data_IF_761081526858
#
_entry.id   IF_761081526858
#
_cell.length_a   1.000
_cell.length_b   1.000
_cell.length_c   1.000
_cell.angle_alpha   90.00
_cell.angle_beta   90.00
_cell.angle_gamma   90.00
#
_symmetry.space_group_name_H-M   'P 1'
#
loop_
_entity.id
_entity.type
_entity.pdbx_description
1 polymer ?
2 polymer ?
3 water ?
#
loop_
_entity_poly.entity_id
_entity_poly.type
_entity_poly.pdbx_seq_one_letter_code
_entity_poly.pdbx_strand_id
2 'polyribonucleotide' 'GCUUUUUGUUCG' ?
#
# COMPACT_ATOMS: atom_id res chain seq x y z
N UNK A 12 14.62 4.25 12.54
CA UNK A 12 14.30 4.60 13.92
C UNK A 12 12.79 4.82 14.11
N UNK A 13 12.26 5.87 13.45
CA UNK A 13 10.87 6.26 13.55
C UNK A 13 9.95 5.43 12.66
N UNK A 14 10.41 5.03 11.46
CA UNK A 14 9.59 4.23 10.52
C UNK A 14 9.80 2.74 10.69
N UNK A 15 10.51 2.32 11.74
CA UNK A 15 10.74 0.92 12.02
C UNK A 15 9.45 0.27 12.51
N UNK A 16 9.09 -0.89 11.94
CA UNK A 16 7.91 -1.63 12.36
C UNK A 16 8.29 -2.56 13.49
N UNK A 17 7.57 -2.46 14.63
CA UNK A 17 7.72 -3.33 15.80
C UNK A 17 6.36 -3.97 15.99
N UNK A 18 6.21 -5.29 15.73
CA UNK A 18 4.91 -5.99 15.88
C UNK A 18 4.46 -6.06 17.35
N UNK A 19 5.40 -6.00 18.30
CA UNK A 19 5.04 -6.00 19.73
C UNK A 19 4.34 -4.68 20.13
N UNK A 20 4.73 -3.53 19.54
CA UNK A 20 4.08 -2.23 19.79
C UNK A 20 2.73 -2.08 19.06
N UNK A 21 2.53 -2.80 17.95
CA UNK A 21 1.25 -2.81 17.23
C UNK A 21 0.27 -3.61 18.05
N UNK A 22 0.68 -4.82 18.43
CA UNK A 22 -0.11 -5.74 19.23
C UNK A 22 -0.51 -5.16 20.59
N UNK A 23 0.42 -4.46 21.28
CA UNK A 23 0.12 -3.83 22.57
C UNK A 23 -0.74 -2.55 22.44
N UNK A 24 -0.90 -2.02 21.23
CA UNK A 24 -1.68 -0.83 20.97
C UNK A 24 -0.96 0.47 21.21
N UNK A 25 0.39 0.44 21.32
CA UNK A 25 1.17 1.67 21.52
C UNK A 25 1.28 2.40 20.21
N UNK A 26 1.70 1.67 19.16
CA UNK A 26 1.82 2.22 17.81
C UNK A 26 0.53 1.94 17.04
N UNK A 27 -0.23 3.03 16.78
CA UNK A 27 -1.53 3.00 16.11
C UNK A 27 -1.45 3.41 14.64
N UNK A 28 -0.23 3.45 14.07
CA UNK A 28 0.01 3.77 12.67
C UNK A 28 -0.46 2.63 11.77
N UNK A 29 -1.15 3.02 10.67
CA UNK A 29 -1.80 2.16 9.69
C UNK A 29 -1.18 2.19 8.30
N UNK A 30 -0.53 3.32 7.89
CA UNK A 30 0.10 3.37 6.58
C UNK A 30 1.48 2.71 6.69
N UNK A 31 1.80 1.86 5.73
CA UNK A 31 3.03 1.10 5.68
C UNK A 31 3.59 1.18 4.24
N UNK A 32 4.93 1.19 4.12
CA UNK A 32 5.68 1.20 2.87
C UNK A 32 6.01 -0.25 2.58
N UNK A 33 5.65 -0.77 1.39
CA UNK A 33 5.98 -2.14 0.97
C UNK A 33 7.23 -1.94 0.11
N UNK A 34 8.38 -2.26 0.64
CA UNK A 34 9.63 -2.03 -0.09
C UNK A 34 10.22 -3.34 -0.57
N UNK A 35 11.01 -3.24 -1.67
CA UNK A 35 11.77 -4.27 -2.33
C UNK A 35 10.86 -5.14 -3.16
N UNK A 36 10.15 -4.47 -4.10
CA UNK A 36 9.21 -5.10 -5.03
C UNK A 36 9.88 -5.26 -6.42
N UNK A 37 9.75 -6.44 -7.08
CA UNK A 37 10.25 -6.57 -8.47
C UNK A 37 9.69 -5.45 -9.35
N UNK A 38 10.53 -4.82 -10.18
CA UNK A 38 10.10 -3.68 -10.99
C UNK A 38 9.03 -4.00 -12.03
N UNK A 39 8.96 -5.25 -12.55
CA UNK A 39 7.93 -5.64 -13.52
C UNK A 39 6.62 -6.15 -12.86
N UNK A 40 6.51 -6.05 -11.52
CA UNK A 40 5.30 -6.40 -10.76
C UNK A 40 4.27 -5.28 -10.95
N UNK A 41 3.01 -5.67 -11.14
CA UNK A 41 1.95 -4.68 -11.41
C UNK A 41 1.00 -4.46 -10.24
N UNK A 42 0.09 -3.49 -10.42
CA UNK A 42 -0.95 -3.13 -9.46
C UNK A 42 -1.87 -4.33 -9.20
N UNK A 43 -2.18 -5.12 -10.24
CA UNK A 43 -3.06 -6.29 -10.15
C UNK A 43 -2.37 -7.37 -9.35
N UNK A 44 -1.11 -7.65 -9.71
CA UNK A 44 -0.30 -8.67 -9.03
C UNK A 44 -0.10 -8.31 -7.57
N UNK A 45 0.04 -7.00 -7.24
CA UNK A 45 0.21 -6.57 -5.86
C UNK A 45 -1.09 -6.75 -5.10
N UNK A 46 -2.22 -6.31 -5.66
CA UNK A 46 -3.50 -6.53 -5.00
C UNK A 46 -3.68 -8.02 -4.70
N UNK A 47 -3.39 -8.88 -5.66
CA UNK A 47 -3.51 -10.32 -5.50
C UNK A 47 -2.56 -10.87 -4.44
N UNK A 48 -1.31 -10.39 -4.43
CA UNK A 48 -0.27 -10.75 -3.46
C UNK A 48 -0.76 -10.44 -2.03
N UNK A 49 -1.38 -9.26 -1.85
CA UNK A 49 -1.89 -8.83 -0.54
C UNK A 49 -3.14 -9.64 -0.17
N UNK A 50 -4.09 -9.80 -1.11
CA UNK A 50 -5.35 -10.55 -0.91
C UNK A 50 -5.20 -12.03 -0.45
N UNK A 51 -4.00 -12.59 -0.50
CA UNK A 51 -3.74 -13.96 -0.05
C UNK A 51 -3.89 -13.99 1.47
N UNK A 52 -3.25 -13.02 2.14
CA UNK A 52 -3.19 -12.89 3.60
C UNK A 52 -4.07 -11.78 4.18
N UNK A 53 -4.26 -10.69 3.43
CA UNK A 53 -4.93 -9.48 3.90
C UNK A 53 -6.06 -9.02 2.99
N UNK A 54 -6.98 -9.92 2.63
CA UNK A 54 -8.12 -9.53 1.80
C UNK A 54 -9.07 -8.65 2.62
N UNK A 55 -9.42 -7.49 2.09
CA UNK A 55 -10.35 -6.56 2.72
C UNK A 55 -9.92 -5.93 4.04
N UNK A 56 -8.61 -5.88 4.33
CA UNK A 56 -8.05 -5.30 5.55
C UNK A 56 -7.36 -3.96 5.28
N UNK A 57 -7.38 -3.49 4.02
CA UNK A 57 -6.72 -2.25 3.62
C UNK A 57 -7.72 -1.36 2.83
N UNK A 58 -7.57 -0.04 2.98
CA UNK A 58 -8.45 0.96 2.39
C UNK A 58 -7.75 1.96 1.43
N UNK A 59 -6.41 1.86 1.28
CA UNK A 59 -5.62 2.66 0.33
C UNK A 59 -4.54 1.73 -0.26
N UNK A 60 -4.13 1.95 -1.50
CA UNK A 60 -3.06 1.17 -2.12
C UNK A 60 -2.45 1.97 -3.27
N UNK A 61 -1.12 2.15 -3.28
CA UNK A 61 -0.44 2.90 -4.33
C UNK A 61 0.92 2.32 -4.61
N UNK A 62 1.10 1.74 -5.79
CA UNK A 62 2.35 1.17 -6.32
C UNK A 62 2.90 2.24 -7.32
N UNK A 63 4.01 2.92 -6.96
CA UNK A 63 4.54 4.02 -7.77
C UNK A 63 5.12 3.48 -9.07
N UNK A 64 4.76 4.11 -10.21
CA UNK A 64 5.15 3.67 -11.54
C UNK A 64 6.02 4.69 -12.20
N UNK A 65 7.13 4.22 -12.87
CA UNK A 65 7.95 5.06 -13.74
C UNK A 65 7.18 5.09 -15.05
N UNK A 66 6.63 6.24 -15.41
CA UNK A 66 5.80 6.38 -16.61
C UNK A 66 6.60 6.28 -17.89
N UNK A 67 7.89 6.58 -17.82
CA UNK A 67 8.80 6.57 -18.96
C UNK A 67 9.24 5.12 -19.21
N UNK A 68 9.85 4.48 -18.20
CA UNK A 68 10.31 3.08 -18.30
C UNK A 68 9.17 2.03 -18.17
N UNK A 69 7.92 2.46 -17.82
CA UNK A 69 6.68 1.66 -17.80
C UNK A 69 6.72 0.46 -16.85
N UNK A 70 7.19 0.68 -15.63
CA UNK A 70 7.32 -0.37 -14.63
C UNK A 70 7.42 0.28 -13.25
N UNK A 71 7.06 -0.44 -12.17
CA UNK A 71 7.16 0.11 -10.81
C UNK A 71 8.60 0.47 -10.43
N UNK A 72 8.71 1.28 -9.41
CA UNK A 72 9.93 1.91 -8.92
C UNK A 72 10.58 1.19 -7.68
N UNK A 73 10.10 0.00 -7.33
CA UNK A 73 10.62 -0.78 -6.21
C UNK A 73 9.88 -0.68 -4.89
N UNK A 74 8.86 0.20 -4.82
CA UNK A 74 8.05 0.36 -3.61
C UNK A 74 6.58 0.67 -3.89
N UNK A 75 5.75 0.44 -2.86
CA UNK A 75 4.32 0.69 -2.83
C UNK A 75 3.96 1.19 -1.43
N UNK A 76 2.72 1.67 -1.29
CA UNK A 76 2.18 2.20 -0.03
C UNK A 76 0.81 1.61 0.18
N UNK A 77 0.55 1.14 1.39
CA UNK A 77 -0.74 0.56 1.73
C UNK A 77 -1.21 1.11 3.07
N UNK A 78 -2.53 1.37 3.22
CA UNK A 78 -3.11 1.81 4.50
C UNK A 78 -4.06 0.69 4.98
N UNK A 79 -3.82 0.21 6.19
CA UNK A 79 -4.61 -0.84 6.79
C UNK A 79 -5.71 -0.18 7.60
N UNK A 80 -6.93 -0.73 7.59
CA UNK A 80 -8.05 -0.16 8.35
C UNK A 80 -7.77 -0.30 9.88
N UNK A 81 -7.13 -1.45 10.27
CA UNK A 81 -6.75 -1.81 11.63
C UNK A 81 -5.22 -2.00 11.67
N UNK A 82 -4.45 -1.41 12.62
CA UNK A 82 -2.97 -1.63 12.61
C UNK A 82 -2.52 -3.09 12.78
N UNK A 83 -3.34 -3.92 13.41
CA UNK A 83 -3.03 -5.32 13.66
C UNK A 83 -2.96 -6.18 12.38
N UNK A 84 -3.45 -5.67 11.24
CA UNK A 84 -3.35 -6.32 9.92
C UNK A 84 -1.91 -6.19 9.33
N UNK A 85 -1.08 -5.33 9.93
CA UNK A 85 0.33 -5.16 9.59
C UNK A 85 1.11 -6.38 10.10
N UNK A 86 0.65 -7.01 11.19
CA UNK A 86 1.30 -8.19 11.74
C UNK A 86 1.01 -9.39 10.83
N UNK A 87 -0.25 -9.51 10.36
CA UNK A 87 -0.71 -10.58 9.47
C UNK A 87 0.09 -10.59 8.16
N UNK A 88 0.27 -9.41 7.55
CA UNK A 88 1.00 -9.22 6.29
C UNK A 88 2.48 -9.39 6.54
N UNK A 89 3.01 -8.60 7.49
CA UNK A 89 4.40 -8.64 7.89
C UNK A 89 4.93 -10.03 8.17
N UNK A 90 4.28 -10.77 9.05
CA UNK A 90 4.68 -12.15 9.37
C UNK A 90 4.60 -13.13 8.20
N UNK A 91 3.77 -12.85 7.21
CA UNK A 91 3.63 -13.72 6.05
C UNK A 91 4.64 -13.43 4.94
N UNK A 92 4.95 -12.12 4.70
CA UNK A 92 5.78 -11.66 3.57
C UNK A 92 7.15 -11.08 3.86
N UNK A 93 7.30 -10.25 4.91
CA UNK A 93 8.62 -9.65 5.21
C UNK A 93 9.67 -10.74 5.33
N UNK A 94 10.79 -10.62 4.60
CA UNK A 94 11.85 -11.63 4.65
C UNK A 94 11.76 -12.72 3.60
N UNK A 95 10.69 -12.69 2.77
CA UNK A 95 10.48 -13.68 1.74
C UNK A 95 10.72 -13.07 0.34
N UNK A 96 11.20 -13.91 -0.60
CA UNK A 96 11.43 -13.50 -1.98
C UNK A 96 10.11 -13.58 -2.72
N UNK A 97 10.02 -12.93 -3.88
CA UNK A 97 8.78 -12.80 -4.62
C UNK A 97 8.45 -13.95 -5.59
N UNK A 98 9.48 -14.74 -6.01
CA UNK A 98 9.35 -15.89 -6.93
C UNK A 98 8.77 -15.49 -8.30
N UNK A 99 9.10 -14.29 -8.76
CA UNK A 99 8.67 -13.81 -10.07
C UNK A 99 9.78 -13.00 -10.71
N UNK A 100 9.89 -13.14 -12.05
CA UNK A 100 10.82 -12.38 -12.88
C UNK A 100 12.28 -12.57 -12.54
N UNK A 101 12.70 -13.78 -12.08
CA UNK A 101 14.10 -14.07 -11.73
C UNK A 101 14.69 -13.02 -10.73
N UNK A 102 13.80 -12.40 -9.91
CA UNK A 102 14.13 -11.37 -8.93
C UNK A 102 14.62 -12.04 -7.65
N UNK A 103 15.76 -11.57 -7.11
CA UNK A 103 16.33 -12.08 -5.85
C UNK A 103 16.02 -11.11 -4.70
N UNK A 104 15.12 -10.10 -4.94
CA UNK A 104 14.66 -9.12 -3.95
C UNK A 104 13.89 -9.83 -2.87
N UNK A 105 13.96 -9.31 -1.63
CA UNK A 105 13.26 -9.87 -0.47
C UNK A 105 12.27 -8.79 0.02
N UNK A 106 11.02 -9.19 0.34
CA UNK A 106 10.00 -8.27 0.85
C UNK A 106 10.37 -7.68 2.21
N UNK A 107 10.06 -6.39 2.37
CA UNK A 107 10.34 -5.68 3.60
C UNK A 107 9.32 -4.58 3.72
N UNK A 108 9.06 -4.12 4.97
CA UNK A 108 8.16 -2.98 5.22
C UNK A 108 8.71 -1.98 6.26
N UNK A 109 8.14 -0.80 6.29
CA UNK A 109 8.45 0.27 7.25
C UNK A 109 7.23 1.21 7.30
N UNK A 110 7.06 2.01 8.35
CA UNK A 110 5.91 2.89 8.37
C UNK A 110 6.10 3.97 7.31
N UNK A 111 4.97 4.44 6.77
CA UNK A 111 4.97 5.45 5.75
C UNK A 111 5.14 6.80 6.46
N UNK A 112 5.70 7.79 5.75
CA UNK A 112 5.83 9.15 6.30
C UNK A 112 4.48 9.94 6.26
N UNK A 113 3.52 9.51 5.39
CA UNK A 113 2.18 10.09 5.28
C UNK A 113 1.28 9.00 5.81
N UNK A 114 0.69 9.24 6.96
CA UNK A 114 -0.17 8.31 7.67
C UNK A 114 -1.65 8.69 7.51
N UNK A 115 -2.48 7.70 7.16
CA UNK A 115 -3.92 7.84 7.05
C UNK A 115 -4.52 8.13 5.68
N UNK A 116 -5.62 7.43 5.34
CA UNK A 116 -6.40 7.59 4.10
C UNK A 116 -6.82 9.03 3.83
N UNK A 117 -7.21 9.74 4.88
CA UNK A 117 -7.62 11.14 4.71
C UNK A 117 -6.44 12.00 4.26
N UNK A 118 -5.26 11.80 4.87
CA UNK A 118 -4.01 12.52 4.59
C UNK A 118 -3.48 12.15 3.20
N UNK A 119 -3.65 10.87 2.81
CA UNK A 119 -3.23 10.33 1.51
C UNK A 119 -4.11 10.87 0.38
N UNK A 120 -5.41 11.00 0.62
CA UNK A 120 -6.33 11.59 -0.36
C UNK A 120 -5.96 13.07 -0.58
N UNK A 121 -5.67 13.80 0.51
CA UNK A 121 -5.23 15.22 0.52
C UNK A 121 -4.06 15.42 -0.47
N UNK A 122 -3.09 14.49 -0.39
CA UNK A 122 -1.85 14.45 -1.14
C UNK A 122 -2.09 14.12 -2.60
N UNK A 123 -2.72 12.98 -2.85
CA UNK A 123 -2.92 12.49 -4.21
C UNK A 123 -4.05 13.11 -5.03
N UNK A 124 -5.16 13.62 -4.43
CA UNK A 124 -6.32 14.13 -5.24
C UNK A 124 -5.99 15.22 -6.26
N UNK A 125 -5.04 16.14 -5.95
CA UNK A 125 -4.63 17.23 -6.83
C UNK A 125 -3.31 16.92 -7.55
N UNK A 126 -2.91 15.63 -7.61
CA UNK A 126 -1.65 15.20 -8.22
C UNK A 126 -1.84 14.94 -9.73
N UNK A 127 -0.72 14.94 -10.47
CA UNK A 127 -0.69 14.65 -11.91
C UNK A 127 -0.55 13.15 -12.16
N UNK A 128 -0.48 12.32 -11.09
CA UNK A 128 -0.42 10.87 -11.24
C UNK A 128 -1.86 10.40 -11.44
N UNK A 129 -2.88 11.24 -11.04
CA UNK A 129 -4.30 10.95 -11.23
C UNK A 129 -4.70 11.17 -12.67
N UNK A 130 -3.91 11.92 -13.46
CA UNK A 130 -4.18 12.17 -14.87
C UNK A 130 -3.69 11.01 -15.79
N UNK A 131 -2.94 10.03 -15.24
CA UNK A 131 -2.38 8.86 -15.96
C UNK A 131 -3.36 7.67 -16.00
N UNK A 132 -2.93 6.52 -16.57
CA UNK A 132 -3.71 5.27 -16.66
C UNK A 132 -4.21 4.84 -15.25
N UNK A 133 -5.48 4.39 -15.06
CA UNK A 133 -5.93 3.99 -13.70
C UNK A 133 -5.07 2.96 -12.98
N UNK A 134 -4.40 2.07 -13.72
CA UNK A 134 -3.49 1.07 -13.18
C UNK A 134 -2.18 1.68 -12.63
N UNK A 135 -1.89 2.96 -12.95
CA UNK A 135 -0.72 3.72 -12.52
C UNK A 135 -1.05 4.62 -11.32
N UNK A 136 -2.36 4.83 -11.06
CA UNK A 136 -2.88 5.71 -10.00
C UNK A 136 -3.03 5.05 -8.63
N UNK A 137 -2.99 5.84 -7.53
CA UNK A 137 -3.32 5.30 -6.21
C UNK A 137 -4.79 4.91 -6.16
N UNK A 138 -5.13 3.85 -5.43
CA UNK A 138 -6.51 3.38 -5.31
C UNK A 138 -6.98 3.40 -3.85
N UNK A 139 -8.32 3.50 -3.65
CA UNK A 139 -8.96 3.48 -2.33
C UNK A 139 -10.13 2.51 -2.35
N UNK A 140 -10.41 1.90 -1.17
CA UNK A 140 -11.45 0.90 -0.94
C UNK A 140 -12.26 1.25 0.29
N UNK A 141 -13.58 0.98 0.31
CA UNK A 141 -14.44 1.35 1.45
C UNK A 141 -13.81 0.82 2.77
N UNK A 142 -13.69 1.69 3.78
CA UNK A 142 -13.06 1.33 5.05
C UNK A 142 -13.98 0.58 5.95
N UNK A 143 -15.25 1.01 6.07
CA UNK A 143 -16.17 0.39 7.02
C UNK A 143 -17.54 0.06 6.44
N UNK A 144 -18.20 -0.90 7.11
CA UNK A 144 -19.56 -1.32 6.78
C UNK A 144 -19.68 -2.54 5.90
N UNK A 145 -20.90 -2.81 5.38
CA UNK A 145 -21.11 -3.97 4.50
C UNK A 145 -20.42 -3.86 3.13
N UNK A 146 -20.04 -2.63 2.72
CA UNK A 146 -19.30 -2.40 1.47
C UNK A 146 -17.79 -2.34 1.72
N UNK A 147 -17.29 -2.68 2.95
CA UNK A 147 -15.86 -2.66 3.30
C UNK A 147 -15.06 -3.50 2.30
N UNK A 148 -14.00 -2.92 1.74
CA UNK A 148 -13.14 -3.57 0.77
C UNK A 148 -13.45 -3.28 -0.69
N UNK A 149 -14.67 -2.79 -1.01
CA UNK A 149 -15.08 -2.47 -2.39
C UNK A 149 -14.37 -1.22 -2.88
N UNK A 150 -13.79 -1.28 -4.09
CA UNK A 150 -13.06 -0.13 -4.65
C UNK A 150 -14.01 1.06 -4.84
N UNK A 151 -13.51 2.27 -4.53
CA UNK A 151 -14.27 3.52 -4.63
C UNK A 151 -13.59 4.42 -5.63
N UNK A 152 -14.34 5.35 -6.27
CA UNK A 152 -13.67 6.36 -7.10
C UNK A 152 -12.90 7.29 -6.18
N UNK A 153 -11.74 7.76 -6.61
CA UNK A 153 -10.90 8.64 -5.78
C UNK A 153 -11.55 10.03 -5.71
N UNK A 154 -11.61 10.68 -4.52
CA UNK A 154 -12.19 12.03 -4.45
C UNK A 154 -11.59 12.98 -5.47
N UNK A 155 -12.45 13.69 -6.20
CA UNK A 155 -12.03 14.60 -7.28
C UNK A 155 -11.12 15.73 -6.77
N UNK A 156 -10.37 16.41 -7.65
CA UNK A 156 -9.50 17.50 -7.18
C UNK A 156 -10.23 18.70 -6.61
N UNK A 157 -9.50 19.55 -5.89
CA UNK A 157 -10.02 20.79 -5.30
C UNK A 157 -8.94 21.90 -5.30
N UNK A 158 -8.34 22.15 -6.48
CA UNK A 158 -7.28 23.15 -6.66
C UNK A 158 -7.85 24.60 -6.65
N UNK A 159 -7.09 25.58 -7.18
CA UNK A 159 -7.50 26.98 -7.27
C UNK A 159 -6.84 27.68 -8.47
#
# INVERSE_FOLDING_TARGET
GPLGSPEFPGSDRNSVDYAQIASGIDTRTTVMIKNIPNKFTQQMLRDYIDVTNKGTYDFLYLRIDFVNKCNVGYAFINFIEPQSIITFGKARVGTQWNVFHSEKICDISYANIQGKDRLIEKFRNSCVMDENPAYRPKIFVSHGPNRGMEEPFPAPNNARRKLRSIASAQQIGLFPPTASKC
#
